data_IF_723202232641
#
_entry.id   IF_723202232641
#
_cell.length_a   1.000
_cell.length_b   1.000
_cell.length_c   1.000
_cell.angle_alpha   90.00
_cell.angle_beta   90.00
_cell.angle_gamma   90.00
#
_symmetry.space_group_name_H-M   'P 1'
#
loop_
_entity.id
_entity.type
_entity.pdbx_description
1 polymer ?
#
# COMPACT_ATOMS: atom_id res chain seq x y z
N UNK A 1 -11.30 -0.23 18.96
CA UNK A 1 -11.23 1.05 17.92
C UNK A 1 -12.03 -0.24 16.84
N UNK A 2 -13.09 0.54 16.20
CA UNK A 2 -13.31 -0.28 14.84
C UNK A 2 -12.29 -0.41 13.46
N UNK A 3 -12.98 -1.49 12.97
CA UNK A 3 -11.61 -1.47 12.52
C UNK A 3 -11.94 -1.15 10.64
N UNK A 4 -11.70 -0.08 10.02
CA UNK A 4 -11.16 0.56 9.12
C UNK A 4 -11.60 -0.46 7.80
N UNK A 5 -10.23 -1.42 7.73
CA UNK A 5 -10.42 -2.90 6.99
C UNK A 5 -10.43 -3.85 7.78
N UNK A 6 -11.37 -4.84 7.72
CA UNK A 6 -10.94 -6.57 8.22
C UNK A 6 -11.84 -7.33 6.96
N UNK A 7 -10.16 -8.66 7.21
CA UNK A 7 -10.02 -9.00 6.66
C UNK A 7 -10.36 -10.65 6.66
N UNK A 8 -11.61 -11.31 6.68
CA UNK A 8 -11.85 -12.66 7.35
C UNK A 8 -11.90 -13.63 6.31
N UNK A 9 -10.90 -14.87 6.92
CA UNK A 9 -10.39 -16.22 6.07
C UNK A 9 -10.51 -15.81 4.17
N UNK A 10 -9.90 -14.68 4.10
CA UNK A 10 -9.38 -14.65 2.58
C UNK A 10 -8.83 -15.76 1.73
N UNK A 11 -9.10 -16.17 0.91
CA UNK A 11 -8.57 -17.54 0.36
C UNK A 11 -8.55 -17.23 -1.56
N UNK A 12 -7.37 -17.40 -1.80
CA UNK A 12 -7.30 -16.86 -3.26
C UNK A 12 -6.35 -17.87 -4.27
N UNK A 13 -6.93 -18.15 -5.52
CA UNK A 13 -6.69 -19.22 -5.75
C UNK A 13 -6.00 -18.86 -7.77
N UNK A 14 -4.54 -19.13 -8.21
CA UNK A 14 -4.45 -18.93 -9.44
C UNK A 14 -4.53 -20.50 -9.67
N UNK A 15 -5.61 -21.06 -10.78
CA UNK A 15 -5.89 -22.19 -11.44
C UNK A 15 -5.86 -23.40 -10.45
N UNK A 16 -4.58 -24.50 -9.97
CA UNK A 16 -4.36 -25.22 -8.77
C UNK A 16 -3.82 -24.90 -7.62
N UNK A 17 -3.01 -23.49 -7.86
CA UNK A 17 -2.08 -23.01 -6.79
C UNK A 17 -3.15 -22.04 -5.93
N UNK A 18 -3.03 -22.48 -4.46
CA UNK A 18 -3.80 -21.41 -3.41
C UNK A 18 -2.70 -20.60 -2.99
N UNK A 19 -2.71 -19.45 -3.56
CA UNK A 19 -1.81 -18.33 -3.04
C UNK A 19 -2.19 -17.56 -1.72
N UNK A 20 -3.26 -17.66 -1.05
CA UNK A 20 -3.40 -17.45 0.34
C UNK A 20 -4.60 -18.37 0.78
N UNK A 21 -4.49 -18.21 1.61
CA UNK A 21 -5.59 -19.55 2.37
C UNK A 21 -5.75 -18.89 3.47
N UNK A 22 -7.08 -18.95 3.73
CA UNK A 22 -7.80 -18.49 5.29
C UNK A 22 -7.39 -17.20 5.68
N UNK A 23 -6.61 -16.10 5.28
CA UNK A 23 -6.35 -15.12 5.70
C UNK A 23 -7.41 -14.36 6.63
N UNK A 24 -6.31 -13.79 7.97
CA UNK A 24 -7.39 -12.96 8.44
C UNK A 24 -6.35 -11.85 9.02
N UNK A 25 -7.10 -10.92 8.49
CA UNK A 25 -6.14 -9.29 9.30
C UNK A 25 -6.70 -7.82 9.52
N UNK A 26 -6.63 -7.09 10.30
CA UNK A 26 -7.06 -5.97 10.25
C UNK A 26 -6.62 -4.69 10.20
N UNK A 27 -7.24 -3.27 9.70
CA UNK A 27 -6.19 -2.23 9.81
C UNK A 27 -7.22 -1.31 10.51
N UNK A 28 -6.66 -0.43 11.70
CA UNK A 28 -7.86 0.41 12.55
C UNK A 28 -7.53 1.69 11.47
N UNK A 29 -8.61 2.94 11.91
CA UNK A 29 -8.43 3.80 11.28
C UNK A 29 -6.87 5.17 11.62
N UNK A 30 -6.47 5.12 10.73
CA UNK A 30 -4.94 6.01 10.85
C UNK A 30 -4.18 5.32 11.21
N UNK A 31 -4.25 3.26 11.55
CA UNK A 31 -3.25 2.57 11.49
C UNK A 31 -2.07 2.50 10.47
N UNK A 32 -0.93 2.27 10.91
CA UNK A 32 0.19 1.97 9.98
C UNK A 32 0.42 0.32 10.18
N UNK A 33 -0.09 -0.85 9.89
CA UNK A 33 0.14 -1.92 9.64
C UNK A 33 0.91 -2.51 8.51
N UNK A 34 2.03 -3.75 8.65
CA UNK A 34 3.08 -3.95 8.23
C UNK A 34 2.33 -5.95 7.96
N UNK A 35 2.46 -6.38 6.30
CA UNK A 35 2.39 -7.81 6.35
C UNK A 35 3.85 -8.36 5.85
N UNK A 36 4.52 -9.26 6.49
CA UNK A 36 6.07 -9.08 6.18
C UNK A 36 5.57 -10.85 5.31
N UNK A 37 6.76 -10.98 4.76
CA UNK A 37 6.98 -12.59 4.25
C UNK A 37 7.74 -12.78 3.22
N UNK A 38 8.15 -13.81 2.96
CA UNK A 38 9.23 -14.38 1.34
C UNK A 38 8.38 -13.98 -0.03
N UNK A 39 9.03 -13.86 -0.75
CA UNK A 39 8.49 -13.99 -2.29
C UNK A 39 7.98 -14.80 -2.26
N UNK A 40 6.85 -14.74 -2.75
CA UNK A 40 5.73 -15.86 -3.16
C UNK A 40 5.06 -16.12 -1.99
N UNK A 41 5.43 -15.33 -0.60
CA UNK A 41 4.10 -15.87 0.23
C UNK A 41 2.67 -15.61 -0.09
N UNK A 42 2.10 -15.01 -0.91
CA UNK A 42 0.86 -14.29 -1.14
C UNK A 42 0.79 -12.66 -0.84
N UNK A 43 2.10 -12.25 -0.42
CA UNK A 43 1.81 -10.66 -0.41
C UNK A 43 0.89 -9.57 -1.06
N UNK A 44 1.36 -9.85 -2.69
CA UNK A 44 0.81 -8.93 -3.59
C UNK A 44 -0.39 -9.55 -3.96
N UNK A 45 -1.01 -10.91 -3.75
CA UNK A 45 -2.32 -11.37 -3.96
C UNK A 45 -3.34 -11.33 -3.28
N UNK A 46 -2.62 -11.01 -2.19
CA UNK A 46 -3.66 -10.22 -0.71
C UNK A 46 -4.00 -8.83 -1.11
N UNK A 47 -3.02 -8.02 -1.15
CA UNK A 47 -3.50 -6.74 -1.88
C UNK A 47 -4.29 -6.41 -3.29
N UNK A 48 -4.22 -7.11 -4.48
CA UNK A 48 -4.69 -7.49 -5.59
C UNK A 48 -6.57 -7.84 -5.33
N UNK A 49 -6.48 -8.85 -4.07
CA UNK A 49 -7.93 -8.99 -3.56
C UNK A 49 -8.50 -8.14 -2.75
N UNK A 50 -8.14 -7.36 -1.55
CA UNK A 50 -8.76 -6.10 -0.96
C UNK A 50 -8.59 -4.89 -2.13
N UNK A 51 -7.98 -4.92 -3.07
CA UNK A 51 -8.31 -3.99 -4.13
C UNK A 51 -9.45 -4.07 -5.18
N UNK A 52 -9.89 -5.59 -4.72
CA UNK A 52 -10.60 -5.98 -6.44
C UNK A 52 -10.25 -6.31 -7.91
N UNK A 53 -9.03 -6.22 -7.69
CA UNK A 53 -8.17 -6.79 -8.74
C UNK A 53 -8.04 -8.07 -9.19
N UNK A 54 -8.70 -9.03 -8.05
CA UNK A 54 -8.58 -10.79 -7.84
C UNK A 54 -9.77 -10.71 -7.55
N UNK A 55 -10.81 -11.74 -7.63
CA UNK A 55 -11.86 -12.20 -6.91
C UNK A 55 -11.39 -13.07 -5.82
N UNK A 56 -11.72 -13.10 -4.63
CA UNK A 56 -11.72 -14.02 -3.38
C UNK A 56 -12.55 -15.42 -4.19
N UNK A 57 -11.82 -16.74 -3.84
CA UNK A 57 -12.96 -17.91 -4.13
C UNK A 57 -13.97 -18.13 -2.88
N UNK A 58 -13.48 -17.62 -1.60
CA UNK A 58 -13.55 -17.68 -0.03
C UNK A 58 -13.45 -16.61 0.79
N UNK A 59 -13.59 -16.03 1.62
CA UNK A 59 -13.21 -15.19 2.99
C UNK A 59 -14.40 -13.84 2.20
N UNK A 60 -13.80 -12.59 3.37
CA UNK A 60 -14.76 -11.34 2.99
C UNK A 60 -13.93 -10.42 3.36
N UNK A 61 -13.78 -9.47 2.35
CA UNK A 61 -13.50 -7.82 2.94
C UNK A 61 -13.81 -7.12 3.00
N UNK A 62 -14.00 -6.38 4.07
CA UNK A 62 -15.54 -4.93 4.65
C UNK A 62 -14.28 -4.32 4.43
N UNK A 63 -14.72 -2.66 4.73
CA UNK A 63 -13.55 -1.32 4.40
C UNK A 63 -14.79 -0.44 5.11
N UNK A 64 -14.69 0.15 6.13
CA UNK A 64 -15.52 0.81 7.03
C UNK A 64 -16.89 0.35 7.09
N UNK A 65 -17.15 -0.92 7.36
CA UNK A 65 -18.10 -1.78 7.55
C UNK A 65 -19.00 -2.22 6.66
N UNK A 66 -18.78 -1.91 5.66
CA UNK A 66 -19.01 -2.09 4.12
C UNK A 66 -18.30 -3.20 3.12
N UNK A 67 -18.70 -4.74 2.56
CA UNK A 67 -18.15 -5.80 1.85
C UNK A 67 -17.61 -4.55 0.60
N UNK A 68 -16.66 -4.91 0.30
CA UNK A 68 -15.93 -4.92 -0.85
C UNK A 68 -15.64 -6.51 -1.40
N UNK A 69 -16.18 -7.72 -1.23
CA UNK A 69 -15.46 -8.95 -1.60
C UNK A 69 -16.61 -9.01 -2.72
N UNK A 70 -15.57 -9.44 -3.78
CA UNK A 70 -15.88 -8.84 -5.36
C UNK A 70 -16.41 -8.12 -6.05
N UNK A 71 -16.52 -6.37 -5.73
CA UNK A 71 -16.46 -5.45 -6.24
C UNK A 71 -15.18 -5.17 -7.32
N UNK A 72 -15.02 -4.92 -8.33
CA UNK A 72 -14.58 -4.21 -9.11
C UNK A 72 -13.47 -3.41 -8.50
N UNK A 73 -12.36 -3.68 -9.08
CA UNK A 73 -11.00 -2.38 -8.68
C UNK A 73 -11.65 -1.38 -8.50
N UNK A 74 -12.12 -0.40 -9.76
CA UNK A 74 -13.13 1.29 -9.62
C UNK A 74 -13.60 1.28 -8.38
N UNK A 75 -14.73 0.42 -8.07
CA UNK A 75 -16.20 0.45 -7.01
C UNK A 75 -14.91 0.64 -5.85
N UNK A 76 -13.98 -0.61 -5.87
CA UNK A 76 -13.38 -0.29 -4.34
C UNK A 76 -12.79 0.95 -4.35
N UNK A 77 -11.95 1.90 -5.03
CA UNK A 77 -11.52 2.76 -5.28
C UNK A 77 -12.24 3.92 -5.10
N UNK A 78 -13.39 4.13 -5.50
CA UNK A 78 -14.45 4.89 -5.03
C UNK A 78 -14.62 4.86 -3.76
N UNK A 79 -14.60 4.00 -2.85
CA UNK A 79 -15.23 4.14 -1.48
C UNK A 79 -13.50 4.15 -0.49
N UNK A 80 -12.89 5.12 -1.16
CA UNK A 80 -11.30 5.57 -0.71
C UNK A 80 -10.39 4.88 -0.23
N UNK A 81 -9.98 3.57 -1.19
CA UNK A 81 -9.28 2.75 -1.09
C UNK A 81 -7.37 3.34 -2.73
N UNK A 82 -7.18 3.07 -1.80
CA UNK A 82 -5.74 3.17 -2.86
C UNK A 82 -4.23 2.44 -3.11
N UNK A 83 -4.44 1.99 -4.08
CA UNK A 83 -2.90 0.33 -4.29
C UNK A 83 -1.95 1.88 -5.39
N UNK A 84 -0.73 1.78 -4.27
CA UNK A 84 0.55 1.63 -5.36
C UNK A 84 1.16 0.41 -5.23
N UNK A 85 1.19 0.18 -6.50
CA UNK A 85 1.80 -1.44 -6.86
C UNK A 85 3.09 -1.37 -6.62
N UNK A 86 3.43 -2.90 -6.74
CA UNK A 86 5.07 -2.83 -7.10
C UNK A 86 5.27 -2.66 -8.56
N UNK A 87 6.54 -1.88 -8.78
CA UNK A 87 7.10 -1.31 -10.11
C UNK A 87 6.39 -0.29 -10.13
N UNK A 88 5.58 0.59 -9.27
CA UNK A 88 5.46 1.96 -9.10
C UNK A 88 4.22 2.45 -10.02
N UNK A 89 3.72 1.90 -11.17
CA UNK A 89 2.79 1.78 -12.00
C UNK A 89 2.55 3.50 -12.82
N UNK A 90 3.51 4.35 -12.90
CA UNK A 90 3.90 5.43 -13.05
C UNK A 90 3.25 5.03 -15.10
N UNK A 91 2.84 6.10 -15.60
CA UNK A 91 2.24 6.37 -16.88
C UNK A 91 3.54 6.69 -17.75
N UNK A 92 4.49 6.36 -18.08
CA UNK A 92 5.82 6.79 -18.41
C UNK A 92 5.85 7.86 -19.77
N UNK A 93 4.90 7.74 -20.54
CA UNK A 93 4.76 8.78 -21.29
C UNK A 93 4.03 10.33 -21.27
N UNK A 94 3.20 9.99 -19.89
CA UNK A 94 2.57 11.30 -19.49
C UNK A 94 3.81 12.05 -18.73
N UNK A 95 3.42 13.55 -18.38
CA UNK A 95 4.18 14.26 -17.84
C UNK A 95 3.57 13.86 -16.09
N UNK A 96 4.42 14.62 -15.42
CA UNK A 96 4.55 14.36 -14.18
C UNK A 96 3.18 15.06 -13.62
N UNK A 97 2.43 16.47 -13.85
CA UNK A 97 1.10 16.51 -13.39
C UNK A 97 0.13 15.99 -13.82
N UNK A 98 0.24 15.68 -15.17
CA UNK A 98 -0.92 14.53 -15.81
C UNK A 98 -0.75 13.10 -14.97
N UNK A 99 -0.01 12.15 -14.50
CA UNK A 99 0.30 11.29 -13.51
C UNK A 99 -0.42 11.78 -12.44
N UNK A 100 -0.45 13.00 -11.72
CA UNK A 100 -0.96 13.47 -10.22
C UNK A 100 -2.46 13.64 -10.82
N UNK A 101 -2.99 13.88 -11.99
CA UNK A 101 -4.42 14.06 -12.38
C UNK A 101 -4.92 12.75 -12.52
N UNK A 102 -4.07 11.97 -13.34
CA UNK A 102 -4.88 10.43 -13.23
C UNK A 102 -5.55 10.12 -12.06
N UNK A 103 -4.63 10.48 -10.59
CA UNK A 103 -4.96 9.90 -9.29
C UNK A 103 -6.63 10.63 -9.13
N UNK A 104 -6.71 11.70 -9.27
CA UNK A 104 -8.23 12.31 -9.23
C UNK A 104 -9.24 11.76 -10.02
N UNK A 105 -9.29 10.96 -11.08
CA UNK A 105 -10.18 10.32 -12.21
C UNK A 105 -11.28 9.95 -11.35
N UNK A 106 -11.81 9.81 -10.63
CA UNK A 106 -12.83 9.69 -10.16
C UNK A 106 -14.14 10.37 -9.02
N UNK A 107 -12.65 11.82 -8.83
CA UNK A 107 -13.50 12.94 -8.40
C UNK A 107 -13.97 14.04 -9.89
N UNK A 108 -15.42 14.79 -9.21
CA UNK A 108 -15.00 16.01 -9.82
C UNK A 108 -15.24 17.45 -9.27
N UNK A 109 -15.08 17.81 -8.35
CA UNK A 109 -15.02 18.47 -7.23
C UNK A 109 -13.43 19.34 -7.54
N UNK A 110 -13.42 20.37 -8.36
CA UNK A 110 -12.58 20.85 -9.70
C UNK A 110 -11.68 21.46 -8.20
N UNK A 111 -12.43 22.55 -7.57
CA UNK A 111 -11.38 23.23 -6.63
C UNK A 111 -10.59 23.04 -5.75
N UNK A 112 -11.17 21.56 -5.15
CA UNK A 112 -10.40 20.66 -4.41
C UNK A 112 -9.45 19.76 -4.74
N UNK A 113 -9.88 19.76 -6.07
CA UNK A 113 -8.24 18.67 -6.75
C UNK A 113 -7.53 19.77 -6.98
N UNK A 114 -7.77 20.76 -7.49
CA UNK A 114 -6.39 21.71 -7.54
C UNK A 114 -5.61 22.16 -5.60
N UNK A 115 -6.30 22.33 -4.90
CA UNK A 115 -6.13 22.31 -3.81
C UNK A 115 -5.43 21.39 -3.36
N UNK A 116 -5.83 19.61 -3.74
CA UNK A 116 -4.82 18.81 -3.30
C UNK A 116 -3.53 18.52 -3.89
N UNK A 117 -3.86 19.04 -5.08
CA UNK A 117 -2.13 19.12 -6.25
C UNK A 117 -1.16 19.95 -5.52
N UNK A 118 -1.51 21.39 -4.97
CA UNK A 118 -0.69 22.37 -4.15
C UNK A 118 -0.45 21.18 -2.88
N UNK A 119 -0.85 20.73 -2.18
CA UNK A 119 -0.42 19.96 -1.31
C UNK A 119 0.21 18.89 -1.44
N UNK A 120 -0.26 17.64 -2.75
CA UNK A 120 1.13 16.63 -2.85
C UNK A 120 2.48 17.73 -3.76
N UNK A 121 2.52 18.80 -4.08
CA UNK A 121 3.76 19.44 -4.28
C UNK A 121 3.98 19.71 -3.43
N UNK A 122 3.49 20.54 -2.56
CA UNK A 122 4.06 20.83 -0.96
C UNK A 122 4.89 19.30 -0.92
N UNK A 123 4.51 18.51 -0.16
CA UNK A 123 5.03 17.33 0.17
C UNK A 123 5.95 16.39 -1.13
N UNK A 124 6.04 16.93 -1.68
CA UNK A 124 7.05 16.26 -3.16
C UNK A 124 7.26 17.25 -4.05
N UNK A 125 8.41 18.30 -2.94
CA UNK A 125 8.91 19.36 -4.28
C UNK A 125 9.82 19.34 -5.15
N UNK A 126 10.45 17.92 -5.04
CA UNK A 126 11.07 17.12 -6.59
C UNK A 126 10.25 17.04 -7.79
N UNK A 127 8.91 17.10 -7.65
CA UNK A 127 7.87 16.56 -8.59
C UNK A 127 7.73 18.24 -8.96
N UNK A 128 7.59 18.83 -8.27
CA UNK A 128 7.30 20.54 -8.94
C UNK A 128 7.80 20.62 -10.02
N UNK A 129 9.60 20.84 -9.53
CA UNK A 129 9.93 21.28 -10.24
C UNK A 129 10.34 20.52 -11.92
N UNK A 130 9.21 19.47 -11.87
CA UNK A 130 9.23 18.58 -12.82
C UNK A 130 7.93 18.44 -13.33
N UNK A 131 7.03 19.28 -13.12
CA UNK A 131 5.83 18.87 -13.61
C UNK A 131 5.59 18.85 -15.09
N UNK A 132 6.00 19.28 -15.76
CA UNK A 132 6.02 18.90 -17.62
C UNK A 132 6.57 18.01 -18.52
N UNK A 133 8.08 17.06 -17.01
CA UNK A 133 8.92 16.17 -17.85
C UNK A 133 7.95 14.68 -18.14
N UNK A 134 7.96 14.08 -18.93
CA UNK A 134 7.25 12.54 -18.54
C UNK A 134 7.84 11.90 -17.58
N UNK A 135 7.18 11.17 -17.16
CA UNK A 135 6.99 10.47 -15.82
C UNK A 135 8.44 9.09 -16.14
N UNK A 136 8.47 8.87 -17.25
CA UNK A 136 9.43 7.52 -17.85
C UNK A 136 11.07 8.45 -17.65
N UNK A 137 11.23 9.32 -17.66
CA UNK A 137 12.38 10.07 -17.57
C UNK A 137 13.44 10.30 -15.96
N UNK A 138 12.17 9.76 -14.77
CA UNK A 138 12.30 10.28 -13.59
C UNK A 138 13.16 9.01 -12.87
N UNK A 139 13.85 9.66 -11.94
CA UNK A 139 14.60 8.51 -10.98
C UNK A 139 13.78 7.28 -10.10
N UNK A 140 13.85 6.22 -9.94
CA UNK A 140 13.30 5.36 -9.43
C UNK A 140 12.66 6.26 -8.59
N UNK A 141 13.20 6.39 -7.31
CA UNK A 141 12.55 7.00 -6.52
C UNK A 141 12.04 8.19 -6.34
N UNK A 142 11.95 9.21 -7.72
CA UNK A 142 10.75 10.24 -8.07
C UNK A 142 9.85 9.03 -8.19
N UNK A 143 9.95 8.20 -9.68
CA UNK A 143 8.81 7.43 -9.68
C UNK A 143 7.85 6.81 -8.53
N UNK A 144 8.62 6.41 -7.39
CA UNK A 144 7.92 6.03 -6.11
C UNK A 144 7.28 6.83 -5.99
N UNK A 145 8.00 8.57 -5.94
CA UNK A 145 6.92 9.82 -4.89
C UNK A 145 6.02 9.93 -5.89
N UNK A 146 6.03 10.03 -7.30
CA UNK A 146 5.20 9.87 -8.16
C UNK A 146 3.91 9.09 -7.62
N UNK A 147 4.17 8.40 -7.57
CA UNK A 147 3.28 6.93 -7.77
C UNK A 147 2.39 7.40 -6.23
N UNK A 148 2.85 7.65 -5.33
CA UNK A 148 2.47 7.56 -3.62
C UNK A 148 1.28 9.38 -3.81
N UNK A 149 2.43 10.20 -5.11
CA UNK A 149 1.37 11.27 -4.95
C UNK A 149 0.55 11.11 -5.74
N UNK A 150 0.22 10.55 -6.73
CA UNK A 150 -1.07 9.81 -7.27
C UNK A 150 -2.21 9.45 -6.71
N UNK A 151 -1.82 8.44 -5.87
CA UNK A 151 -2.42 7.94 -5.00
C UNK A 151 -3.45 8.95 -4.23
N UNK A 152 -2.45 10.12 -3.78
CA UNK A 152 -2.94 10.55 -2.77
C UNK A 152 -3.87 11.61 -3.12
N UNK A 153 -4.04 11.89 -4.34
CA UNK A 153 -5.18 12.83 -5.65
C UNK A 153 -6.29 12.03 -5.39
N UNK A 154 -6.22 10.79 -5.13
CA UNK A 154 -7.61 10.34 -4.89
C UNK A 154 -8.39 10.50 -3.70
N UNK A 155 -7.25 11.15 -2.58
CA UNK A 155 -8.13 11.47 -1.00
C UNK A 155 -8.31 9.73 -0.32
N UNK A 156 -7.52 8.63 -0.41
CA UNK A 156 -7.46 7.70 -0.07
C UNK A 156 -7.75 7.88 1.36
N UNK A 157 -8.40 7.04 2.15
CA UNK A 157 -9.07 6.77 3.88
C UNK A 157 -7.94 5.11 4.00
N UNK A 158 -7.56 4.62 3.06
CA UNK A 158 -6.70 3.77 3.17
C UNK A 158 -5.89 3.00 2.09
N UNK A 159 -4.36 3.47 2.64
CA UNK A 159 -3.29 3.32 1.64
C UNK A 159 -2.53 1.85 1.33
N UNK A 160 -2.65 1.50 0.46
CA UNK A 160 -2.02 -0.18 0.32
C UNK A 160 -0.90 0.15 -0.58
N UNK A 161 0.18 -0.26 -0.03
CA UNK A 161 1.87 -0.34 -0.38
C UNK A 161 2.30 -1.51 -0.47
N UNK A 162 2.61 -1.77 -1.97
CA UNK A 162 3.62 -2.98 -2.31
C UNK A 162 4.90 -2.59 -2.57
N UNK A 163 5.66 -3.01 -1.95
CA UNK A 163 7.24 -3.02 -1.33
C UNK A 163 7.70 -1.73 -2.26
N UNK A 164 7.29 -0.48 -1.25
CA UNK A 164 8.05 0.68 -2.18
C UNK A 164 8.99 1.03 -2.28
N UNK A 165 9.75 0.36 -1.08
CA UNK A 165 11.20 0.59 -1.04
C UNK A 165 12.33 -0.32 -2.38
N UNK A 166 11.74 -1.27 -2.61
CA UNK A 166 11.79 -2.13 -3.80
C UNK A 166 12.82 -1.76 -4.81
N UNK A 167 13.86 -1.86 -5.23
CA UNK A 167 15.11 -0.93 -6.23
C UNK A 167 15.76 0.00 -5.97
N UNK A 168 15.03 0.68 -4.57
CA UNK A 168 15.84 2.00 -4.58
C UNK A 168 17.09 2.16 -3.31
N UNK A 169 17.63 3.20 -4.15
CA UNK A 169 18.96 3.51 -3.24
C UNK A 169 18.29 3.61 -1.47
N UNK A 170 19.34 3.36 -0.60
CA UNK A 170 18.68 3.48 0.56
C UNK A 170 19.14 5.13 1.13
N UNK A 171 18.69 6.48 0.10
CA UNK A 171 18.59 7.35 0.87
C UNK A 171 17.03 8.03 0.50
N UNK A 172 17.09 7.12 -0.85
CA UNK A 172 15.43 7.37 -1.48
C UNK A 172 14.43 6.68 -1.08
N UNK A 173 15.41 5.40 -0.31
CA UNK A 173 14.29 4.57 0.67
C UNK A 173 13.55 5.51 1.93
N UNK A 174 14.99 5.91 2.83
CA UNK A 174 14.51 6.78 4.03
C UNK A 174 13.30 7.94 3.32
N UNK A 175 13.53 8.55 2.36
CA UNK A 175 12.55 9.75 1.75
C UNK A 175 11.21 9.31 1.25
N UNK A 176 11.28 7.99 0.67
CA UNK A 176 9.95 7.53 0.46
C UNK A 176 9.62 7.39 2.05
N UNK A 177 9.72 6.51 2.58
CA UNK A 177 9.36 6.07 4.15
C UNK A 177 9.16 7.54 5.08
N UNK A 178 9.19 8.84 5.20
CA UNK A 178 9.38 9.94 5.10
C UNK A 178 8.10 10.51 4.98
N UNK A 179 7.91 10.63 3.27
CA UNK A 179 6.64 10.74 2.61
C UNK A 179 5.27 9.98 3.24
N UNK A 180 5.72 8.54 3.15
CA UNK A 180 4.65 7.75 4.40
C UNK A 180 4.28 7.67 5.68
N UNK A 181 5.19 8.16 6.51
CA UNK A 181 5.31 8.95 7.84
C UNK A 181 4.32 9.96 7.80
N UNK A 182 4.23 11.05 6.73
CA UNK A 182 3.88 12.27 6.84
C UNK A 182 2.28 12.19 6.46
N UNK A 183 1.97 11.08 5.44
CA UNK A 183 0.88 10.74 4.77
C UNK A 183 -0.30 9.65 6.06
N UNK A 184 0.71 9.17 6.79
CA UNK A 184 0.02 8.50 8.33
C UNK A 184 -0.57 9.43 9.31
N UNK A 185 0.42 10.51 8.97
CA UNK A 185 0.19 11.61 10.40
C UNK A 185 -1.15 12.37 9.79
N UNK A 186 -1.24 12.77 8.72
CA UNK A 186 -2.55 12.94 7.81
C UNK A 186 -3.95 12.52 8.29
N UNK A 187 -3.79 11.46 8.45
CA UNK A 187 -4.95 10.49 9.30
C UNK A 187 -5.12 9.49 8.34
N UNK A 188 -4.18 9.06 7.16
CA UNK A 188 -4.81 8.01 5.85
C UNK A 188 -4.28 6.80 6.98
N UNK A 189 -4.91 5.60 6.92
CA UNK A 189 -4.89 3.86 6.99
C UNK A 189 -3.90 3.44 6.38
N UNK A 190 -2.39 2.99 6.34
CA UNK A 190 -2.10 2.33 5.94
C UNK A 190 -1.93 0.97 5.79
N UNK A 191 -1.74 -0.04 4.90
CA UNK A 191 -1.54 -1.45 4.82
C UNK A 191 0.03 -1.74 3.61
N UNK A 192 1.12 -1.58 4.40
CA UNK A 192 2.56 -1.98 4.12
C UNK A 192 3.01 -3.15 3.61
N UNK A 193 3.37 -3.45 2.51
CA UNK A 193 3.83 -4.50 2.57
C UNK A 193 5.14 -4.73 1.87
N UNK A 194 6.25 -4.88 2.60
CA UNK A 194 7.68 -5.52 2.52
C UNK A 194 8.51 -6.85 2.58
N UNK A 195 9.26 -6.56 1.85
CA UNK A 195 9.83 -8.17 2.27
C UNK A 195 11.54 -7.51 3.47
N UNK A 196 11.81 -6.44 3.52
CA UNK A 196 12.46 -5.63 4.04
C UNK A 196 11.55 -5.98 5.64
N UNK A 197 11.51 -6.83 6.26
CA UNK A 197 10.87 -6.92 7.62
C UNK A 197 11.24 -6.13 8.81
N UNK A 198 13.14 -5.97 8.95
CA UNK A 198 13.70 -4.38 9.88
C UNK A 198 12.55 -3.09 9.35
N UNK A 199 12.61 -3.00 8.12
CA UNK A 199 12.12 -1.33 7.68
C UNK A 199 10.65 -1.60 8.27
N UNK A 200 9.88 -2.76 7.44
CA UNK A 200 8.56 -2.65 8.12
C UNK A 200 8.26 -2.51 9.64
N UNK A 201 9.08 -3.45 10.22
CA UNK A 201 8.42 -3.55 11.78
C UNK A 201 9.43 -2.35 12.49
N UNK A 202 10.29 -1.48 11.92
CA UNK A 202 10.35 0.08 12.82
C UNK A 202 9.26 0.48 11.79
N UNK A 203 8.80 1.01 11.00
CA UNK A 203 7.72 1.66 10.41
C UNK A 203 6.23 1.65 10.99
N UNK A 204 5.84 0.54 11.05
CA UNK A 204 4.71 0.03 11.43
C UNK A 204 3.89 -0.10 13.21
N UNK A 205 2.99 -0.19 13.57
CA UNK A 205 2.95 -0.12 14.82
C UNK A 205 2.68 -1.63 14.85
N UNK A 206 2.29 -2.04 14.08
CA UNK A 206 1.58 -4.18 14.38
C UNK A 206 1.59 -4.27 13.04
N UNK A 207 1.80 -5.98 12.75
CA UNK A 207 2.14 -6.52 11.42
C UNK A 207 2.14 -7.96 11.52
N UNK A 208 1.35 -8.27 10.64
CA UNK A 208 1.16 -9.59 10.53
C UNK A 208 2.58 -10.56 9.54
N UNK A 209 3.07 -11.64 9.90
CA UNK A 209 3.92 -12.63 9.04
C UNK A 209 3.15 -13.42 8.32
N UNK A 210 3.65 -13.71 7.29
CA UNK A 210 3.05 -14.11 6.07
C UNK A 210 3.78 -15.24 5.79
N UNK A 211 3.46 -16.73 5.63
CA UNK A 211 4.15 -17.90 5.24
C UNK A 211 3.21 -18.55 4.53
N UNK A 212 3.34 -19.01 3.18
CA UNK A 212 2.88 -20.15 2.39
C UNK A 212 1.14 -19.68 1.93
N UNK A 213 0.27 -18.39 2.29
CA UNK A 213 -0.33 -18.50 2.15
C UNK A 213 -1.30 -18.11 3.47
N UNK A 214 -0.93 -18.24 4.39
CA UNK A 214 -1.39 -18.09 5.83
C UNK A 214 -0.84 -17.29 6.88
N UNK A 215 -1.23 -16.43 7.62
CA UNK A 215 -0.92 -16.04 8.67
C UNK A 215 -0.32 -16.59 9.79
N UNK A 216 1.22 -16.70 9.89
CA UNK A 216 1.76 -17.64 10.90
C UNK A 216 2.24 -16.83 12.09
N UNK A 217 2.14 -15.16 12.22
CA UNK A 217 2.42 -14.60 14.27
C UNK A 217 1.70 -12.88 13.23
N UNK A 218 1.26 -12.72 14.34
CA UNK A 218 0.63 -11.51 14.22
C UNK A 218 0.82 -11.03 16.03
N UNK A 219 1.15 -9.52 15.47
CA UNK A 219 1.31 -8.89 17.48
C UNK A 219 2.04 -7.64 16.75
N UNK A 220 1.86 -6.47 17.91
CA UNK A 220 2.83 -5.42 18.20
C UNK A 220 4.06 -5.35 17.28
N UNK A 221 5.15 -4.51 16.49
CA UNK A 221 6.27 -4.46 15.46
C UNK A 221 7.44 -4.89 16.70
N UNK A 222 7.40 -4.87 17.96
CA UNK A 222 7.92 -4.69 18.66
C UNK A 222 8.19 -6.03 19.30
N UNK A 223 7.13 -7.04 19.81
CA UNK A 223 7.20 -8.01 19.56
C UNK A 223 7.53 -8.81 18.44
N UNK A 224 6.73 -8.25 17.34
CA UNK A 224 7.06 -9.01 17.09
C UNK A 224 9.23 -9.23 16.30
N UNK A 225 9.58 -8.38 16.40
CA UNK A 225 11.12 -8.02 16.14
C UNK A 225 11.77 -8.92 16.76
N UNK A 226 11.20 -8.66 18.45
CA UNK A 226 11.82 -9.54 19.32
C UNK A 226 11.83 -11.15 19.07
N UNK A 227 10.53 -11.80 18.49
CA UNK A 227 10.46 -13.04 18.46
C UNK A 227 11.40 -13.48 17.70
N UNK A 228 11.39 -15.19 18.48
CA UNK A 228 12.94 -15.63 17.75
C UNK A 228 12.87 -15.97 16.37
N UNK A 229 11.76 -16.77 16.13
CA UNK A 229 11.44 -17.07 14.51
C UNK A 229 11.34 -16.23 13.81
N UNK A 230 10.65 -14.83 14.11
CA UNK A 230 10.56 -13.96 12.89
C UNK A 230 12.14 -13.46 13.16
N UNK A 231 13.12 -13.27 13.98
CA UNK A 231 14.85 -12.32 13.82
C UNK A 231 15.30 -13.73 13.15
N UNK A 232 15.00 -15.23 13.06
CA UNK A 232 15.92 -16.44 12.28
C UNK A 232 15.47 -16.30 11.06
N UNK A 233 14.16 -16.41 10.65
CA UNK A 233 13.68 -16.17 9.26
C UNK A 233 14.15 -14.65 8.41
N UNK A 234 13.32 -14.21 8.92
CA UNK A 234 13.44 -12.12 8.22
C UNK A 234 14.72 -11.62 8.72
N UNK A 235 15.19 -11.18 10.05
CA UNK A 235 15.96 -10.36 10.15
C UNK A 235 17.70 -10.73 10.20
N UNK A 236 17.34 -11.80 9.60
CA UNK A 236 19.09 -12.56 9.53
C UNK A 236 19.53 -12.69 10.93
N UNK A 237 19.83 -13.12 11.96
CA UNK A 237 20.16 -13.17 13.23
C UNK A 237 19.77 -14.52 13.52
#
# INVERSE_FOLDING_TARGET
>A
MSALLEISKLSVSYGGIKAVRELSLEVAHGEMVCLIGANGAGKTTTLKAISGLIAPHAGSVHFDGQSLTRLPAHEVARRGLALVPEGRGVFPRMSVAENLMMGAYTRRDRAAIARDLDQVYALLPRLTERQAQPAGLLSGGEQQMLALGRAMMARPRLLLLDEPSMGLAPLMVRAVFDIIHQIAAGGVAVLLIEQNAHLALKTCARGYVLENGVIAVSGEAGELAANPAVRQAYLGE
#
